data_IF_356500689533
#
_entry.id   IF_356500689533
#
_cell.length_a   1.000
_cell.length_b   1.000
_cell.length_c   1.000
_cell.angle_alpha   90.00
_cell.angle_beta   90.00
_cell.angle_gamma   90.00
#
_symmetry.space_group_name_H-M   'P 1'
#
loop_
_entity.id
_entity.type
_entity.pdbx_description
1 polymer ?
#
# COMPACT_ATOMS: atom_id res chain seq x y z
N UNK A 1 45.58 21.05 43.77
CA UNK A 1 45.47 19.85 43.29
C UNK A 1 44.59 19.74 42.41
N UNK A 2 43.52 19.89 41.37
CA UNK A 2 42.35 19.71 41.22
C UNK A 2 42.49 19.03 40.05
N UNK A 3 41.51 17.96 39.92
CA UNK A 3 41.41 16.77 39.24
C UNK A 3 40.02 16.88 38.12
N UNK A 4 40.46 16.89 36.87
CA UNK A 4 38.97 18.12 36.21
C UNK A 4 39.01 16.69 35.67
N UNK A 5 37.16 16.30 35.88
CA UNK A 5 37.21 15.09 35.47
C UNK A 5 36.20 15.24 34.22
N UNK A 6 36.42 15.17 33.13
CA UNK A 6 36.17 14.81 32.07
C UNK A 6 34.93 13.73 31.91
N UNK A 7 33.78 14.63 32.07
CA UNK A 7 32.49 13.98 31.06
C UNK A 7 32.61 13.65 29.77
N UNK A 8 33.09 12.11 29.66
CA UNK A 8 32.76 11.71 28.21
C UNK A 8 31.07 11.43 28.21
N UNK A 9 30.81 12.01 27.15
CA UNK A 9 29.59 12.40 26.63
C UNK A 9 29.58 11.00 25.43
N UNK A 10 28.91 10.14 25.67
CA UNK A 10 28.83 8.81 24.88
C UNK A 10 28.15 9.41 23.46
N UNK A 11 28.75 9.47 22.10
CA UNK A 11 27.89 9.94 21.06
C UNK A 11 26.67 8.60 21.00
N UNK A 12 25.44 9.21 20.82
CA UNK A 12 24.54 7.66 20.46
C UNK A 12 24.45 7.03 19.73
N UNK A 13 24.74 5.95 19.91
CA UNK A 13 24.78 4.74 18.51
C UNK A 13 23.60 4.55 17.85
N UNK A 14 23.78 5.59 16.37
CA UNK A 14 22.85 5.59 16.06
C UNK A 14 21.99 4.07 15.48
N UNK A 15 21.12 3.47 16.05
CA UNK A 15 20.76 1.94 15.74
C UNK A 15 20.40 2.15 14.28
N UNK A 16 21.01 1.09 13.06
CA UNK A 16 20.35 1.08 11.80
C UNK A 16 19.04 0.70 11.78
N UNK A 17 18.50 1.64 11.23
CA UNK A 17 16.86 0.86 10.89
C UNK A 17 16.92 0.12 10.41
N UNK A 18 16.09 -1.24 10.40
CA UNK A 18 15.58 -2.22 9.86
C UNK A 18 15.13 -1.91 8.39
N UNK A 19 15.51 -2.84 7.15
CA UNK A 19 15.15 -2.14 6.07
C UNK A 19 13.33 -3.45 5.95
N UNK A 20 12.82 -2.48 5.79
CA UNK A 20 11.11 -3.11 5.05
C UNK A 20 10.74 -2.53 3.82
N UNK A 21 9.51 -3.03 3.73
CA UNK A 21 8.94 -2.84 2.89
C UNK A 21 7.67 -2.45 2.90
N UNK A 22 6.57 -1.96 2.06
CA UNK A 22 5.36 -1.94 2.21
C UNK A 22 4.89 -2.29 0.99
N UNK A 23 3.88 -3.08 1.17
CA UNK A 23 2.42 -3.78 0.36
C UNK A 23 1.22 -3.10 0.65
N UNK A 24 0.03 -2.81 -0.41
CA UNK A 24 -0.68 -2.48 -0.59
C UNK A 24 -1.79 -3.14 -1.34
N UNK A 25 -2.85 -3.73 -0.62
CA UNK A 25 -4.04 -4.37 -1.49
C UNK A 25 -5.07 -2.90 -1.50
N UNK A 26 -5.24 -2.80 -2.95
CA UNK A 26 -6.26 -1.52 -3.10
C UNK A 26 -7.65 -1.62 -3.47
N UNK A 27 -8.35 -1.18 -3.04
CA UNK A 27 -9.64 -1.44 -3.32
C UNK A 27 -10.47 0.57 -3.71
N UNK A 28 -11.60 0.35 -4.16
CA UNK A 28 -12.37 1.55 -4.01
C UNK A 28 -12.42 2.19 -2.48
N UNK A 29 -12.24 3.12 -2.46
CA UNK A 29 -12.03 3.78 -1.20
C UNK A 29 -10.92 3.25 -0.01
N UNK A 30 -10.07 2.61 -0.12
CA UNK A 30 -9.51 1.88 0.84
C UNK A 30 -8.17 1.37 0.61
N UNK A 31 -7.45 0.66 1.41
CA UNK A 31 -6.50 0.02 0.88
C UNK A 31 -6.46 -1.22 2.59
N UNK A 32 -5.66 -2.45 2.46
CA UNK A 32 -5.17 -2.78 3.14
C UNK A 32 -3.50 -2.57 2.94
N UNK A 33 -2.84 -2.08 4.07
CA UNK A 33 -1.94 -1.89 3.94
C UNK A 33 -0.93 -3.10 4.81
N UNK A 34 0.21 -3.43 4.45
CA UNK A 34 1.48 -4.53 5.10
C UNK A 34 2.68 -3.88 5.20
N UNK A 35 3.39 -4.62 6.65
CA UNK A 35 4.45 -3.91 6.38
C UNK A 35 5.25 -5.44 6.73
N UNK A 36 5.97 -5.40 5.63
CA UNK A 36 6.98 -6.40 6.03
C UNK A 36 8.80 -6.19 5.61
N UNK A 37 9.15 -6.56 6.98
CA UNK A 37 10.81 -6.74 6.89
C UNK A 37 11.53 -7.91 7.35
N UNK A 38 13.07 -7.75 7.28
CA UNK A 38 13.68 -8.88 7.82
C UNK A 38 14.70 -8.90 6.45
N UNK A 39 15.02 -10.20 6.49
CA UNK A 39 15.59 -11.24 5.22
C UNK A 39 14.75 -11.70 4.34
N UNK A 40 15.52 -11.37 2.69
CA UNK A 40 13.60 -12.36 1.71
C UNK A 40 13.57 -13.45 1.92
N UNK A 41 14.40 -13.95 2.45
CA UNK A 41 14.48 -15.96 2.93
C UNK A 41 13.48 -16.25 3.93
N UNK A 42 13.55 -15.24 4.82
CA UNK A 42 12.75 -15.26 6.01
C UNK A 42 11.90 -13.97 6.40
N UNK A 43 10.98 -13.50 5.68
CA UNK A 43 10.14 -12.19 5.26
C UNK A 43 9.34 -11.94 7.20
N UNK A 44 9.09 -11.01 7.70
CA UNK A 44 8.49 -10.91 8.83
C UNK A 44 7.45 -10.54 8.86
N UNK A 45 6.59 -10.38 9.04
CA UNK A 45 5.15 -8.88 9.25
C UNK A 45 5.68 -8.43 10.35
N UNK A 46 5.75 -6.93 10.14
CA UNK A 46 5.33 -6.52 11.09
C UNK A 46 4.07 -5.77 11.60
N UNK A 47 3.25 -5.64 10.49
CA UNK A 47 2.12 -4.95 10.71
C UNK A 47 1.12 -5.32 9.33
N UNK A 48 -0.14 -4.95 9.69
CA UNK A 48 -1.04 -5.24 8.48
C UNK A 48 -2.15 -4.42 9.26
N UNK A 49 -2.86 -3.70 8.32
CA UNK A 49 -4.22 -2.36 8.54
C UNK A 49 -4.85 -2.28 7.17
N UNK A 50 -5.43 -1.58 7.83
CA UNK A 50 -6.78 -0.70 6.82
C UNK A 50 -5.93 0.39 6.80
N UNK A 51 -6.18 1.22 5.14
CA UNK A 51 -6.21 2.98 5.65
C UNK A 51 -7.22 3.28 4.49
N UNK A 52 -7.31 4.23 5.02
CA UNK A 52 -8.83 4.94 4.44
C UNK A 52 -7.99 5.41 3.03
N UNK A 53 -8.61 5.75 2.12
CA UNK A 53 -8.78 6.20 0.77
C UNK A 53 -9.53 7.04 0.32
N UNK A 54 -10.69 7.34 1.03
CA UNK A 54 -12.01 7.82 0.79
C UNK A 54 -12.18 8.50 2.00
N UNK A 55 -12.82 10.00 1.90
CA UNK A 55 -13.49 10.48 3.35
C UNK A 55 -15.00 10.00 3.40
N UNK A 56 -15.39 9.31 4.53
CA UNK A 56 -16.27 8.51 5.71
C UNK A 56 -17.48 9.44 6.05
N UNK A 57 -17.09 11.29 5.75
CA UNK A 57 -17.80 12.20 6.05
C UNK A 57 -18.22 12.30 4.09
N UNK A 58 -18.14 12.39 3.63
CA UNK A 58 -18.61 12.48 2.06
C UNK A 58 -18.23 11.31 1.33
N UNK A 59 -19.63 10.21 1.53
CA UNK A 59 -20.01 8.65 1.26
C UNK A 59 -19.26 8.57 -0.57
N UNK A 60 -19.86 9.69 -1.50
CA UNK A 60 -19.55 9.68 -2.59
C UNK A 60 -17.98 9.86 -2.93
N UNK A 61 -16.92 9.86 -1.91
CA UNK A 61 -15.81 10.03 -2.55
C UNK A 61 -15.49 7.96 -2.57
N UNK A 62 -15.80 7.57 -1.89
CA UNK A 62 -15.86 5.77 -2.32
C UNK A 62 -15.68 5.59 -3.65
N UNK A 63 -16.53 6.55 -4.16
CA UNK A 63 -16.95 5.89 -6.03
C UNK A 63 -17.15 7.08 -6.62
N UNK A 64 -16.02 7.88 -6.76
CA UNK A 64 -16.65 9.35 -7.12
C UNK A 64 -17.10 9.49 -8.65
N UNK A 65 -16.80 8.52 -9.68
CA UNK A 65 -17.09 8.38 -10.56
C UNK A 65 -18.65 8.16 -11.33
N UNK A 66 -19.29 7.63 -10.18
CA UNK A 66 -20.30 7.11 -9.41
C UNK A 66 -21.71 8.44 -9.66
N UNK A 67 -22.76 8.59 -10.43
CA UNK A 67 -24.01 9.18 -9.65
C UNK A 67 -24.81 8.09 -8.86
N UNK A 68 -25.23 9.37 -8.03
CA UNK A 68 -26.17 8.31 -7.24
C UNK A 68 -27.21 7.54 -8.11
N UNK A 69 -27.83 7.26 -8.97
CA UNK A 69 -28.43 6.18 -9.58
C UNK A 69 -27.32 5.17 -10.09
N UNK A 70 -26.10 4.63 -9.48
CA UNK A 70 -25.42 3.60 -10.61
C UNK A 70 -24.61 4.15 -11.34
N UNK A 71 -25.03 5.07 -12.27
CA UNK A 71 -24.60 5.37 -13.39
C UNK A 71 -23.30 6.84 -13.42
N UNK A 72 -22.42 6.34 -14.75
CA UNK A 72 -21.31 7.54 -14.64
C UNK A 72 -21.64 9.20 -14.58
N UNK A 73 -21.17 9.51 -13.40
CA UNK A 73 -21.00 10.39 -13.00
C UNK A 73 -20.50 11.75 -14.11
N UNK A 74 -21.04 12.70 -14.89
CA UNK A 74 -20.65 13.54 -15.79
C UNK A 74 -20.95 15.15 -15.51
N UNK A 75 -21.14 15.45 -14.32
CA UNK A 75 -20.95 16.95 -13.78
C UNK A 75 -18.97 16.92 -13.28
N UNK A 76 -18.89 17.86 -14.08
CA UNK A 76 -17.22 17.66 -13.97
C UNK A 76 -16.49 18.12 -12.48
N UNK A 77 -17.50 18.93 -12.25
CA UNK A 77 -17.01 19.90 -10.82
C UNK A 77 -17.55 18.93 -9.32
N UNK A 78 -18.23 18.31 -9.81
CA UNK A 78 -18.27 17.19 -8.60
C UNK A 78 -17.98 16.11 -8.36
N UNK A 79 -17.08 15.71 -9.36
CA UNK A 79 -16.07 14.41 -9.85
C UNK A 79 -14.71 15.35 -9.30
N UNK A 80 -14.15 16.75 -9.91
CA UNK A 80 -13.23 17.06 -9.39
C UNK A 80 -13.24 17.69 -8.11
N UNK A 81 -14.21 17.51 -7.35
CA UNK A 81 -14.39 18.24 -6.19
C UNK A 81 -13.87 16.90 -5.15
N UNK A 82 -14.64 15.56 -5.74
CA UNK A 82 -14.52 14.14 -4.89
C UNK A 82 -12.66 13.75 -5.16
N UNK A 83 -12.24 14.01 -6.44
CA UNK A 83 -11.10 13.79 -6.39
C UNK A 83 -10.35 14.51 -5.64
N UNK A 84 -10.17 15.98 -5.34
CA UNK A 84 -9.79 16.17 -4.72
C UNK A 84 -9.32 16.15 -3.40
N UNK A 85 -10.50 15.40 -2.66
CA UNK A 85 -10.82 15.21 -1.31
C UNK A 85 -9.83 13.36 -1.45
N UNK A 86 -10.27 12.57 -2.13
CA UNK A 86 -9.45 11.58 -2.25
C UNK A 86 -8.14 11.25 -2.09
N UNK A 87 -7.57 12.31 -3.25
CA UNK A 87 -5.74 12.84 -2.92
C UNK A 87 -5.96 13.32 -1.79
N UNK A 88 -6.76 13.89 -1.23
CA UNK A 88 -5.61 14.64 0.71
C UNK A 88 -5.94 13.65 1.31
N UNK A 89 -7.10 12.70 1.05
CA UNK A 89 -7.08 11.53 2.33
C UNK A 89 -5.92 10.49 1.86
N UNK A 90 -5.67 9.94 0.86
CA UNK A 90 -4.42 9.11 0.57
C UNK A 90 -3.37 9.70 0.85
N UNK A 91 -2.68 11.23 0.83
CA UNK A 91 -1.28 11.66 1.70
C UNK A 91 -1.67 12.18 2.72
N UNK A 92 -2.74 11.59 3.47
CA UNK A 92 -2.87 11.87 4.52
C UNK A 92 -2.63 10.56 5.69
N UNK A 93 -3.27 9.64 5.05
CA UNK A 93 -3.16 8.29 5.80
C UNK A 93 -1.59 7.59 4.85
N UNK A 94 -0.98 7.82 3.99
CA UNK A 94 0.41 7.31 4.23
C UNK A 94 1.39 8.20 4.75
N UNK A 95 1.32 9.65 4.80
CA UNK A 95 2.22 10.39 6.01
C UNK A 95 1.93 9.75 7.17
N UNK A 96 0.65 9.77 7.82
CA UNK A 96 0.91 9.03 9.12
C UNK A 96 1.00 7.01 9.47
N UNK A 97 1.11 6.50 8.40
CA UNK A 97 1.29 5.42 8.13
C UNK A 97 2.80 5.54 8.53
N UNK A 98 3.43 6.50 7.91
CA UNK A 98 5.05 6.35 7.70
C UNK A 98 5.42 7.03 9.30
N UNK A 99 4.84 7.62 9.60
CA UNK A 99 5.26 8.32 10.84
C UNK A 99 4.90 7.14 12.36
N UNK A 100 4.57 6.52 11.94
CA UNK A 100 4.20 5.42 12.84
C UNK A 100 5.29 3.85 12.31
N UNK A 101 5.76 4.06 11.21
CA UNK A 101 6.85 3.48 10.96
C UNK A 101 8.61 3.91 10.87
N UNK A 102 8.66 5.13 11.76
CA UNK A 102 9.30 6.02 11.44
C UNK A 102 10.82 4.98 11.97
N UNK A 103 10.44 3.79 12.21
CA UNK A 103 12.02 3.27 13.13
C UNK A 103 12.22 2.38 11.73
N UNK A 104 11.54 2.21 10.62
CA UNK A 104 12.70 1.03 9.60
C UNK A 104 12.65 2.13 8.75
N UNK A 105 13.64 1.72 7.76
CA UNK A 105 14.37 2.20 6.24
C UNK A 105 13.19 1.59 5.19
N UNK A 106 11.98 2.36 4.46
CA UNK A 106 11.16 1.93 3.87
C UNK A 106 11.61 3.28 2.77
N UNK A 107 11.92 1.99 1.57
CA UNK A 107 12.46 2.73 0.26
C UNK A 107 11.83 1.80 -0.97
N UNK A 108 10.79 1.28 -0.18
CA UNK A 108 10.06 0.36 -1.71
C UNK A 108 8.60 0.35 -1.11
N UNK A 109 7.91 -0.09 -1.91
CA UNK A 109 6.41 -0.54 -1.83
C UNK A 109 6.30 -1.02 -3.05
N UNK A 110 4.62 -2.70 -3.16
CA UNK A 110 3.79 -2.78 -4.18
C UNK A 110 2.98 -2.64 -3.82
N UNK A 111 2.02 -2.35 -5.11
CA UNK A 111 0.40 -2.47 -5.11
C UNK A 111 -0.37 -3.28 -5.73
N UNK A 112 -0.95 -4.38 -5.11
CA UNK A 112 -1.53 -5.43 -5.69
C UNK A 112 -3.29 -4.40 -6.20
N UNK A 113 -3.42 -4.28 -7.34
CA UNK A 113 -4.88 -3.74 -7.78
C UNK A 113 -5.84 -5.46 -8.59
N UNK A 114 -6.87 -4.63 -8.80
CA UNK A 114 -7.62 -5.76 -9.29
C UNK A 114 -7.64 -5.75 -10.72
N UNK A 115 -7.49 -5.04 -11.71
CA UNK A 115 -7.35 -4.80 -13.10
C UNK A 115 -6.40 -3.68 -13.67
N UNK A 116 -5.55 -3.72 -14.95
CA UNK A 116 -4.85 -2.76 -15.66
C UNK A 116 -5.26 -2.63 -16.49
N UNK A 117 -7.18 -2.63 -16.58
CA UNK A 117 -7.47 -2.23 -18.21
C UNK A 117 -7.73 -0.83 -17.92
N UNK A 118 -7.17 -0.41 -19.34
CA UNK A 118 -7.56 1.18 -19.68
C UNK A 118 -9.30 1.71 -19.56
N UNK A 119 -9.72 2.45 -19.11
CA UNK A 119 -10.78 3.30 -18.41
C UNK A 119 -10.85 3.44 -20.26
N UNK A 120 -10.63 3.83 -20.83
CA UNK A 120 -10.92 4.75 -22.42
C UNK A 120 -11.44 3.65 -23.41
N UNK A 121 -10.95 2.45 -22.80
CA UNK A 121 -11.37 1.00 -23.95
C UNK A 121 -12.51 0.11 -23.34
N UNK A 122 -13.33 0.95 -22.34
CA UNK A 122 -14.45 0.55 -21.90
C UNK A 122 -15.66 1.23 -22.38
N UNK A 123 -16.43 0.82 -23.65
CA UNK A 123 -18.04 1.08 -23.99
C UNK A 123 -18.96 1.37 -22.97
N UNK A 124 -19.30 0.31 -22.36
CA UNK A 124 -19.80 0.42 -21.21
C UNK A 124 -19.80 1.79 -19.83
N UNK A 125 -20.88 2.22 -19.96
CA UNK A 125 -20.61 3.74 -18.60
C UNK A 125 -20.35 3.35 -17.54
N UNK A 126 -21.36 2.38 -16.51
CA UNK A 126 -21.27 1.91 -15.27
C UNK A 126 -19.75 1.03 -15.42
N UNK A 127 -19.41 -0.15 -16.38
CA UNK A 127 -18.08 -0.44 -16.05
C UNK A 127 -16.83 0.35 -16.02
N UNK A 128 -16.96 1.37 -17.10
CA UNK A 128 -16.12 2.46 -17.09
C UNK A 128 -15.63 3.52 -15.96
N UNK A 129 -17.18 3.73 -15.12
CA UNK A 129 -17.00 4.09 -13.82
C UNK A 129 -16.16 3.50 -12.74
N UNK A 130 -16.26 2.50 -13.02
CA UNK A 130 -15.37 1.25 -11.80
C UNK A 130 -13.94 1.01 -12.40
N UNK A 131 -13.80 1.46 -13.47
CA UNK A 131 -12.56 1.31 -14.29
C UNK A 131 -11.77 2.88 -13.96
N UNK A 132 -12.74 3.59 -13.61
CA UNK A 132 -11.65 5.39 -13.40
C UNK A 132 -11.63 5.19 -12.12
N UNK A 133 -12.07 4.08 -11.32
CA UNK A 133 -12.29 4.18 -9.64
C UNK A 133 -10.90 3.81 -9.81
N UNK A 134 -10.73 2.59 -9.88
CA UNK A 134 -9.65 1.67 -9.76
C UNK A 134 -8.01 1.94 -10.13
N UNK A 135 -8.08 3.15 -10.91
CA UNK A 135 -7.61 3.97 -11.96
C UNK A 135 -6.86 4.86 -10.90
N UNK A 136 -7.83 5.48 -10.56
CA UNK A 136 -7.80 7.03 -9.28
C UNK A 136 -7.28 6.23 -8.39
N UNK A 137 -7.69 5.62 -7.30
CA UNK A 137 -7.14 5.27 -6.40
C UNK A 137 -5.45 4.27 -6.23
N UNK A 138 -5.27 3.58 -7.11
CA UNK A 138 -4.02 2.92 -7.88
C UNK A 138 -3.22 4.39 -7.86
N UNK A 139 -2.99 5.54 -8.83
CA UNK A 139 -2.62 6.41 -9.01
C UNK A 139 -2.14 7.32 -8.20
N UNK A 140 -3.43 7.84 -7.10
CA UNK A 140 -3.56 8.56 -6.16
C UNK A 140 -2.83 7.66 -4.74
N UNK A 141 -2.41 6.60 -4.64
CA UNK A 141 -1.71 5.58 -3.57
C UNK A 141 -0.39 6.18 -4.14
N UNK A 142 -0.16 5.86 -5.33
CA UNK A 142 1.20 5.47 -5.89
C UNK A 142 1.96 7.28 -6.09
N UNK A 143 1.59 8.19 -5.90
CA UNK A 143 2.27 9.09 -6.05
C UNK A 143 2.24 9.73 -4.53
N UNK A 144 1.35 9.39 -3.60
CA UNK A 144 1.51 9.60 -2.16
C UNK A 144 2.60 8.90 -1.59
N UNK A 145 3.31 7.46 -2.42
CA UNK A 145 4.00 7.13 -2.00
C UNK A 145 5.34 7.80 -2.61
N UNK A 146 5.57 8.04 -4.13
CA UNK A 146 6.03 8.77 -4.30
C UNK A 146 6.83 9.78 -3.50
N UNK A 147 6.17 10.78 -3.57
CA UNK A 147 6.39 11.94 -2.42
C UNK A 147 6.94 12.11 -1.45
N UNK A 148 7.38 10.59 -0.60
CA UNK A 148 8.35 10.53 0.10
C UNK A 148 9.53 9.33 0.11
N UNK A 149 9.74 9.41 -1.46
CA UNK A 149 10.63 8.49 -2.39
C UNK A 149 10.75 7.43 -1.99
N UNK A 150 8.99 6.72 -1.90
CA UNK A 150 8.83 5.12 -1.89
C UNK A 150 8.93 5.10 -3.47
N UNK A 151 10.18 3.97 -4.01
CA UNK A 151 9.47 3.90 -5.10
C UNK A 151 8.74 2.58 -5.16
N UNK A 152 7.72 2.64 -6.71
CA UNK A 152 5.93 1.62 -6.07
C UNK A 152 6.70 0.31 -7.19
N UNK A 153 5.67 -0.44 -6.88
CA UNK A 153 5.51 -1.25 -8.53
C UNK A 153 4.16 -1.69 -8.57
N UNK A 154 3.49 -2.06 -9.54
CA UNK A 154 2.08 -2.25 -9.64
C UNK A 154 2.16 -3.48 -9.93
N UNK A 155 1.03 -4.87 -9.27
CA UNK A 155 0.95 -6.13 -9.55
C UNK A 155 -0.62 -5.89 -9.89
N UNK A 156 -1.23 -7.04 -11.16
CA UNK A 156 -2.80 -7.22 -11.06
C UNK A 156 -2.82 -8.57 -10.09
N UNK A 157 -3.70 -8.64 -9.66
CA UNK A 157 -4.22 -9.50 -8.14
C UNK A 157 -4.27 -10.96 -9.16
N UNK A 158 -4.53 -11.05 -10.43
CA UNK A 158 -4.18 -12.56 -10.85
C UNK A 158 -2.77 -12.91 -11.51
N UNK A 159 -2.57 -11.90 -11.24
CA UNK A 159 -0.70 -12.19 -11.74
C UNK A 159 0.19 -12.15 -10.71
N UNK A 160 -0.17 -11.65 -9.37
CA UNK A 160 0.41 -11.50 -7.99
C UNK A 160 1.25 -12.30 -7.55
N UNK A 161 0.80 -13.95 -7.87
CA UNK A 161 1.79 -14.80 -7.36
C UNK A 161 2.52 -15.67 -8.15
N UNK A 162 2.23 -15.72 -9.25
CA UNK A 162 3.00 -16.07 -10.59
C UNK A 162 3.93 -15.15 -10.47
N UNK A 163 4.17 -13.65 -10.26
CA UNK A 163 5.00 -12.99 -10.05
C UNK A 163 6.02 -12.97 -9.20
N UNK A 164 5.08 -12.99 -7.94
CA UNK A 164 5.89 -13.04 -6.90
C UNK A 164 7.17 -14.36 -7.09
N UNK A 165 6.72 -15.66 -7.17
CA UNK A 165 7.23 -16.56 -7.75
C UNK A 165 8.26 -16.60 -8.30
N UNK A 166 8.63 -15.93 -9.87
CA UNK A 166 9.40 -15.64 -10.25
C UNK A 166 10.44 -14.82 -10.13
N UNK A 167 10.12 -13.93 -9.21
CA UNK A 167 11.09 -13.06 -8.51
C UNK A 167 11.41 -12.99 -7.68
N UNK A 168 11.09 -14.23 -7.14
CA UNK A 168 11.76 -14.22 -5.46
C UNK A 168 12.08 -15.91 -5.60
N UNK A 169 11.98 -16.57 -6.80
CA UNK A 169 12.69 -18.10 -7.00
C UNK A 169 12.17 -18.87 -6.43
N UNK A 170 11.06 -19.05 -6.50
CA UNK A 170 10.27 -19.64 -5.16
C UNK A 170 9.35 -20.55 -6.21
N UNK A 171 9.08 -21.53 -5.91
CA UNK A 171 7.64 -22.09 -6.15
C UNK A 171 6.19 -21.52 -5.50
N UNK A 172 5.07 -21.20 -6.58
CA UNK A 172 4.37 -21.02 -6.43
C UNK A 172 3.52 -21.53 -5.29
N UNK A 173 3.60 -22.96 -4.88
CA UNK A 173 3.11 -23.18 -3.88
C UNK A 173 3.76 -22.93 -2.13
N UNK A 174 5.17 -22.81 -2.50
CA UNK A 174 6.27 -22.03 -1.45
C UNK A 174 6.00 -21.04 -0.87
N UNK A 175 5.74 -20.25 -1.90
CA UNK A 175 5.11 -18.74 -2.04
C UNK A 175 3.98 -18.54 -1.35
N UNK A 176 2.92 -19.13 -1.67
CA UNK A 176 1.46 -18.85 -1.00
C UNK A 176 1.32 -19.32 0.40
N UNK A 177 2.62 -20.73 0.89
CA UNK A 177 2.81 -21.31 2.41
C UNK A 177 3.48 -19.79 2.77
N UNK A 178 4.33 -19.44 2.38
CA UNK A 178 5.03 -18.55 3.85
C UNK A 178 4.28 -17.23 3.49
N UNK A 179 3.70 -16.78 2.72
CA UNK A 179 2.45 -15.92 3.13
C UNK A 179 1.23 -16.62 3.95
N UNK A 180 0.67 -17.27 3.82
CA UNK A 180 -0.21 -17.54 5.17
C UNK A 180 0.78 -17.89 6.45
N UNK A 181 1.79 -18.28 6.33
CA UNK A 181 2.27 -17.88 7.82
C UNK A 181 2.65 -16.67 8.59
N UNK A 182 2.82 -15.85 7.36
CA UNK A 182 3.02 -14.42 8.10
C UNK A 182 1.74 -14.43 8.62
N UNK A 183 0.69 -14.56 8.70
CA UNK A 183 -0.35 -13.91 9.43
C UNK A 183 -0.63 -14.77 11.05
N UNK A 184 0.71 -15.74 11.10
CA UNK A 184 0.44 -16.37 12.51
C UNK A 184 0.91 -15.28 13.42
N UNK A 185 1.47 -14.18 13.62
CA UNK A 185 2.01 -13.18 13.98
C UNK A 185 0.99 -12.12 14.17
N UNK A 186 0.27 -12.28 12.95
CA UNK A 186 -1.00 -10.96 13.25
C UNK A 186 -2.28 -11.73 14.25
N UNK A 187 -3.00 -10.00 15.26
CA UNK A 187 -3.81 -9.98 15.75
C UNK A 187 -5.09 -9.73 14.95
N UNK A 188 -5.17 -9.41 13.89
CA UNK A 188 -6.17 -9.40 13.18
C UNK A 188 -6.69 -10.54 12.11
N UNK A 189 -7.95 -10.04 11.32
CA UNK A 189 -7.72 -11.33 10.25
C UNK A 189 -7.09 -11.15 9.48
N UNK A 190 -6.71 -12.76 8.43
CA UNK A 190 -5.80 -13.35 7.50
C UNK A 190 -6.47 -13.17 6.31
N UNK A 191 -7.46 -12.65 5.94
CA UNK A 191 -8.17 -12.70 4.64
C UNK A 191 -7.48 -12.20 3.55
N UNK A 192 -8.10 -12.75 1.98
CA UNK A 192 -7.09 -12.32 0.93
C UNK A 192 -6.69 -11.06 1.22
N UNK A 193 -7.09 -10.07 1.12
CA UNK A 193 -6.63 -8.66 1.39
C UNK A 193 -5.59 -8.57 1.92
N UNK A 194 -5.40 -9.36 2.70
CA UNK A 194 -4.22 -9.06 4.04
C UNK A 194 -2.88 -10.05 3.23
N UNK A 195 -3.14 -10.87 2.68
CA UNK A 195 -2.48 -12.11 2.24
C UNK A 195 -2.19 -11.23 0.81
N UNK A 196 -2.49 -10.77 0.01
CA UNK A 196 -2.12 -9.96 -1.11
C UNK A 196 -1.23 -8.84 -0.79
N UNK A 197 -1.55 -8.20 0.63
CA UNK A 197 -0.55 -7.01 0.72
C UNK A 197 0.57 -7.26 1.10
N UNK A 198 0.71 -8.21 1.83
CA UNK A 198 1.93 -9.14 2.85
C UNK A 198 2.28 -9.66 1.28
N UNK A 199 1.89 -10.47 0.18
CA UNK A 199 2.43 -10.89 -0.42
C UNK A 199 3.36 -9.26 -1.36
N UNK A 200 2.48 -8.69 -1.67
CA UNK A 200 3.47 -7.32 -2.42
C UNK A 200 4.37 -6.49 -1.33
N UNK A 201 4.23 -6.58 -0.02
CA UNK A 201 5.50 -6.07 0.69
C UNK A 201 6.66 -6.40 0.65
N UNK A 202 6.40 -8.59 0.58
CA UNK A 202 7.74 -9.37 0.60
C UNK A 202 8.55 -9.16 -1.35
N UNK A 203 7.47 -9.05 -1.78
CA UNK A 203 8.03 -8.71 -3.20
C UNK A 203 8.86 -7.72 -3.49
N UNK A 204 8.23 -6.54 -2.86
CA UNK A 204 9.08 -5.33 -3.10
C UNK A 204 10.11 -5.38 -2.21
N UNK A 205 9.94 -6.02 -0.88
CA UNK A 205 11.71 -5.90 0.13
C UNK A 205 12.78 -6.76 -1.10
N UNK A 206 12.75 -7.42 -1.72
CA UNK A 206 13.35 -8.70 -2.63
C UNK A 206 13.63 -7.53 -3.57
N UNK A 207 13.43 -6.34 -4.01
CA UNK A 207 13.87 -5.66 -5.26
C UNK A 207 15.05 -4.19 -4.47
#
# INVERSE_FOLDING_TARGET
MGRDSACYVSKPVKSKSETAALGFRVKSGWAVAALVAGPVRSPRLCDSRMIDLSDARFPETRQPYHAATGKLETDSVKVRARLCIVRRIARQSIAKLLVEYRGFAIRRAALVIGSKIDPASIANPHIRAHALEGHLFRTTLDDALRAHRIHTVILAERDAYSKASAHLKKANRDVRRVTQNLGRSSEGPWRAEQKLAALAAWFALSR
#
